data_IF_626109185668
#
_entry.id   IF_626109185668
#
_cell.length_a   1.000
_cell.length_b   1.000
_cell.length_c   1.000
_cell.angle_alpha   90.00
_cell.angle_beta   90.00
_cell.angle_gamma   90.00
#
_symmetry.space_group_name_H-M   'P 1'
#
loop_
_entity.id
_entity.type
_entity.pdbx_description
1 polymer ?
#
# COMPACT_ATOMS: atom_id res chain seq x y z
N UNK A 1 -22.31 0.67 6.80
CA UNK A 1 -23.49 0.81 6.91
C UNK A 1 -23.93 2.43 6.76
N UNK A 2 -23.10 3.69 6.48
CA UNK A 2 -23.67 4.38 5.76
C UNK A 2 -23.40 4.51 4.58
N UNK A 3 -22.56 3.85 3.49
CA UNK A 3 -22.56 4.06 1.94
C UNK A 3 -23.79 3.50 1.00
N UNK A 4 -24.78 2.57 1.88
CA UNK A 4 -25.65 2.51 1.19
C UNK A 4 -27.10 3.70 1.35
N UNK A 5 -26.63 4.54 1.96
CA UNK A 5 -27.41 5.99 2.16
C UNK A 5 -26.87 6.82 1.38
N UNK A 6 -26.34 6.80 0.77
CA UNK A 6 -25.39 8.04 0.10
C UNK A 6 -25.74 7.62 -1.42
N UNK A 7 -26.61 6.35 -1.80
CA UNK A 7 -26.93 6.30 -2.79
C UNK A 7 -27.71 7.56 -4.19
N UNK A 8 -28.58 7.77 -3.16
CA UNK A 8 -29.37 9.46 -3.55
C UNK A 8 -28.79 9.94 -3.67
N UNK A 9 -27.35 10.69 -3.10
CA UNK A 9 -26.35 11.33 -2.72
C UNK A 9 -25.75 11.18 -4.24
N UNK A 10 -25.11 10.29 -4.38
CA UNK A 10 -24.09 9.76 -5.56
C UNK A 10 -24.61 10.27 -6.83
N UNK A 11 -26.14 9.80 -7.06
CA UNK A 11 -27.05 9.83 -8.36
C UNK A 11 -26.88 11.29 -8.64
N UNK A 12 -27.43 11.69 -7.72
CA UNK A 12 -27.50 13.48 -7.72
C UNK A 12 -26.35 14.41 -7.66
N UNK A 13 -25.23 13.60 -7.78
CA UNK A 13 -23.88 14.13 -7.25
C UNK A 13 -23.28 14.17 -8.92
N UNK A 14 -23.04 12.63 -9.92
CA UNK A 14 -22.90 12.51 -11.00
C UNK A 14 -23.73 13.02 -11.92
N UNK A 15 -25.17 13.57 -11.69
CA UNK A 15 -25.94 14.67 -12.75
C UNK A 15 -24.91 16.14 -12.36
N UNK A 16 -24.58 16.37 -11.63
CA UNK A 16 -24.10 17.91 -11.42
C UNK A 16 -22.77 17.46 -12.00
N UNK A 17 -21.81 16.59 -12.51
CA UNK A 17 -20.77 15.81 -12.93
C UNK A 17 -19.85 16.17 -11.79
N UNK A 18 -20.19 15.50 -10.47
CA UNK A 18 -19.11 15.43 -9.54
C UNK A 18 -19.25 13.85 -9.25
N UNK A 19 -18.20 12.90 -8.77
CA UNK A 19 -17.70 11.87 -8.03
C UNK A 19 -17.31 12.08 -7.05
N UNK A 20 -17.33 10.95 -6.20
CA UNK A 20 -17.35 11.07 -4.81
C UNK A 20 -17.04 9.81 -4.17
N UNK A 21 -16.29 9.64 -3.38
CA UNK A 21 -15.99 7.99 -2.54
C UNK A 21 -15.21 8.34 -1.52
N UNK A 22 -16.02 7.35 -0.28
CA UNK A 22 -16.00 7.53 1.05
C UNK A 22 -15.00 5.99 1.58
N UNK A 23 -14.25 6.42 2.28
CA UNK A 23 -13.51 4.69 2.97
C UNK A 23 -13.23 5.14 4.32
N UNK A 24 -13.06 4.05 4.94
CA UNK A 24 -12.56 3.88 6.39
C UNK A 24 -11.02 3.61 5.99
N UNK A 25 -10.33 4.98 6.72
CA UNK A 25 -8.57 5.17 6.47
C UNK A 25 -8.21 5.33 7.59
N UNK A 26 -8.12 4.76 9.31
CA UNK A 26 -7.67 5.50 10.47
C UNK A 26 -8.72 6.70 10.80
N UNK A 27 -10.00 6.89 10.18
CA UNK A 27 -10.67 7.84 10.32
C UNK A 27 -11.88 7.61 9.07
N UNK A 28 -12.61 8.72 8.74
CA UNK A 28 -13.17 8.79 7.35
C UNK A 28 -12.78 9.53 6.48
N UNK A 29 -11.89 8.90 5.17
CA UNK A 29 -11.66 9.23 4.54
C UNK A 29 -12.58 9.91 3.04
N UNK A 30 -12.40 11.05 2.90
CA UNK A 30 -13.63 11.56 1.47
C UNK A 30 -12.89 12.03 0.30
N UNK A 31 -12.87 11.81 -0.92
CA UNK A 31 -12.20 12.04 -1.93
C UNK A 31 -13.52 12.20 -3.23
N UNK A 32 -13.77 13.48 -3.22
CA UNK A 32 -14.37 14.33 -4.29
C UNK A 32 -13.63 14.77 -5.09
N UNK A 33 -14.46 14.89 -6.42
CA UNK A 33 -13.51 15.80 -8.10
C UNK A 33 -14.59 15.79 -8.95
N UNK A 34 -14.75 17.09 -9.23
CA UNK A 34 -15.69 17.66 -10.20
C UNK A 34 -15.69 18.81 -10.12
N UNK A 35 -17.00 19.67 -10.85
CA UNK A 35 -17.19 21.07 -10.62
C UNK A 35 -16.99 21.89 -9.13
N UNK A 36 -16.61 22.78 -9.03
CA UNK A 36 -15.95 23.53 -8.24
C UNK A 36 -17.18 23.99 -7.31
N UNK A 37 -18.37 24.80 -8.25
CA UNK A 37 -19.81 25.43 -7.88
C UNK A 37 -20.21 24.46 -6.65
N UNK A 38 -20.23 23.22 -6.92
CA UNK A 38 -21.15 22.20 -6.51
C UNK A 38 -20.29 21.68 -5.21
N UNK A 39 -19.03 21.31 -5.19
CA UNK A 39 -17.94 21.02 -4.03
C UNK A 39 -18.98 21.43 -2.59
N UNK A 40 -18.82 22.77 -2.43
CA UNK A 40 -19.13 22.93 -0.95
C UNK A 40 -20.44 22.02 0.03
N UNK A 41 -21.61 22.38 -1.51
CA UNK A 41 -22.66 21.67 -1.03
C UNK A 41 -22.49 20.27 -0.64
N UNK A 42 -21.77 20.06 -2.01
CA UNK A 42 -21.77 17.96 -1.50
C UNK A 42 -21.16 17.57 -0.34
N UNK A 43 -20.13 17.83 -0.24
CA UNK A 43 -19.23 18.02 1.18
C UNK A 43 -19.85 18.34 2.29
N UNK A 44 -20.43 19.28 2.43
CA UNK A 44 -21.68 19.82 3.70
C UNK A 44 -22.58 18.54 3.38
N UNK A 45 -23.22 18.27 2.63
CA UNK A 45 -24.19 16.92 3.04
C UNK A 45 -23.72 15.94 3.18
N UNK A 46 -22.39 15.75 2.76
CA UNK A 46 -21.72 13.82 3.12
C UNK A 46 -21.09 14.17 4.38
N UNK A 47 -20.95 15.39 5.14
CA UNK A 47 -20.64 15.39 6.40
C UNK A 47 -21.72 15.27 7.46
N UNK A 48 -22.99 16.36 7.28
CA UNK A 48 -24.14 16.26 7.83
C UNK A 48 -24.74 14.92 7.85
N UNK A 49 -24.50 13.74 6.33
CA UNK A 49 -25.31 12.48 6.11
C UNK A 49 -24.37 11.93 7.73
N UNK A 50 -23.21 11.81 7.60
CA UNK A 50 -22.23 11.19 8.44
C UNK A 50 -22.86 11.03 10.05
N UNK A 51 -22.58 12.80 10.64
CA UNK A 51 -23.19 13.03 11.69
C UNK A 51 -23.82 12.85 12.27
N UNK A 52 -25.35 12.38 11.66
CA UNK A 52 -26.24 12.27 12.12
C UNK A 52 -26.66 11.03 11.76
N UNK A 53 -26.03 10.16 10.92
CA UNK A 53 -26.56 8.76 10.75
C UNK A 53 -26.82 7.80 11.83
N UNK A 54 -27.92 7.19 11.94
CA UNK A 54 -28.42 6.38 12.57
C UNK A 54 -28.74 5.18 12.16
N UNK A 55 -27.95 4.07 12.13
CA UNK A 55 -28.51 2.76 11.11
C UNK A 55 -29.68 2.08 11.75
N UNK A 56 -30.25 1.45 11.18
CA UNK A 56 -31.52 0.56 11.73
C UNK A 56 -30.38 -0.90 11.85
N UNK A 57 -31.03 -1.62 12.82
CA UNK A 57 -31.15 -3.04 12.62
C UNK A 57 -30.36 -3.95 11.28
N UNK A 58 -31.18 -3.81 10.37
CA UNK A 58 -31.65 -4.17 9.35
C UNK A 58 -30.55 -3.68 8.30
N UNK A 59 -30.15 -2.65 8.90
CA UNK A 59 -28.76 -2.20 7.69
C UNK A 59 -27.47 -2.34 8.54
N UNK A 60 -27.85 -2.49 9.96
CA UNK A 60 -26.66 -3.55 10.03
C UNK A 60 -26.40 -4.65 9.95
N UNK A 61 -27.42 -5.27 10.22
CA UNK A 61 -27.47 -7.11 9.27
C UNK A 61 -27.00 -6.86 8.27
N UNK A 62 -27.04 -5.93 7.08
CA UNK A 62 -26.78 -6.23 5.69
C UNK A 62 -25.39 -5.85 5.21
N UNK A 63 -25.10 -4.53 6.40
CA UNK A 63 -23.78 -4.41 6.44
C UNK A 63 -22.36 -5.80 6.81
N UNK A 64 -22.96 -6.43 7.83
CA UNK A 64 -22.04 -7.34 8.60
C UNK A 64 -22.54 -8.86 7.45
N UNK A 65 -23.24 -8.58 6.68
CA UNK A 65 -23.76 -9.59 5.66
C UNK A 65 -22.20 -9.60 4.45
N UNK A 66 -22.50 -8.02 4.05
CA UNK A 66 -21.55 -7.43 2.87
C UNK A 66 -20.12 -7.82 3.21
N UNK A 67 -20.04 -7.11 4.26
CA UNK A 67 -18.72 -7.52 4.82
C UNK A 67 -17.75 -8.40 5.30
N UNK A 68 -18.87 -9.72 5.87
CA UNK A 68 -18.43 -11.28 5.54
C UNK A 68 -17.97 -11.64 4.28
N UNK A 69 -19.25 -10.90 2.94
CA UNK A 69 -18.99 -11.81 1.67
C UNK A 69 -17.69 -11.45 1.04
N UNK A 70 -17.27 -10.30 1.36
CA UNK A 70 -15.93 -9.08 0.92
C UNK A 70 -14.85 -9.90 2.11
N UNK A 71 -14.70 -10.66 3.11
CA UNK A 71 -13.64 -11.03 3.63
C UNK A 71 -13.75 -12.62 3.06
N UNK A 72 -14.63 -13.16 2.66
CA UNK A 72 -14.58 -14.41 1.82
C UNK A 72 -14.17 -14.45 0.61
N UNK A 73 -13.96 -13.10 -0.37
CA UNK A 73 -13.80 -12.65 -1.42
C UNK A 73 -12.37 -12.84 -1.51
N UNK A 74 -12.00 -11.87 -0.69
CA UNK A 74 -10.21 -11.73 -0.18
C UNK A 74 -10.02 -12.80 0.33
N UNK A 75 -10.57 -13.81 0.47
CA UNK A 75 -9.85 -15.11 1.08
C UNK A 75 -9.73 -16.08 -0.31
N UNK A 76 -10.39 -15.80 -1.12
CA UNK A 76 -10.11 -16.73 -2.51
C UNK A 76 -9.28 -16.16 -3.56
N UNK A 77 -9.03 -14.96 -3.21
CA UNK A 77 -8.38 -14.39 -4.06
C UNK A 77 -6.69 -14.89 -5.03
N UNK A 78 -6.81 -14.51 -5.84
CA UNK A 78 -5.71 -15.19 -6.95
C UNK A 78 -4.42 -15.44 -6.30
N UNK A 79 -3.34 -16.15 -6.11
CA UNK A 79 -2.47 -16.75 -5.66
C UNK A 79 -1.50 -15.97 -5.23
N UNK A 80 -1.14 -14.60 -6.50
CA UNK A 80 0.20 -13.77 -6.49
C UNK A 80 -0.50 -12.64 -5.23
N UNK A 81 -1.75 -12.23 -5.83
CA UNK A 81 -2.45 -11.69 -4.58
C UNK A 81 -2.34 -11.55 -2.93
N UNK A 82 -2.54 -12.78 -2.94
CA UNK A 82 -2.63 -13.81 -1.45
C UNK A 82 -1.02 -13.57 -1.38
N UNK A 83 -0.07 -13.65 -2.16
CA UNK A 83 1.38 -13.81 -1.92
C UNK A 83 1.75 -12.65 -0.90
N UNK A 84 1.42 -11.45 -2.29
CA UNK A 84 2.09 -10.19 -1.90
C UNK A 84 1.34 -9.44 -0.90
N UNK A 85 0.01 -9.97 -0.25
CA UNK A 85 -0.75 -9.38 0.82
C UNK A 85 -0.13 -9.16 1.77
N UNK A 86 0.59 -10.19 3.11
CA UNK A 86 1.84 -9.92 4.08
C UNK A 86 2.15 -8.62 3.84
N UNK A 87 3.19 -8.39 2.92
CA UNK A 87 3.80 -7.46 2.79
C UNK A 87 3.19 -5.85 2.60
N UNK A 88 2.00 -6.03 2.47
CA UNK A 88 1.33 -4.96 1.94
C UNK A 88 0.63 -4.67 3.44
N UNK A 89 0.02 -5.21 3.63
CA UNK A 89 -0.60 -5.48 5.27
C UNK A 89 0.45 -4.90 6.43
N UNK A 90 1.54 -5.18 6.59
CA UNK A 90 2.49 -4.43 7.59
C UNK A 90 2.84 -3.22 7.78
N UNK A 91 2.48 -2.63 7.00
CA UNK A 91 2.20 -1.38 6.97
C UNK A 91 0.57 -0.96 8.23
N UNK A 92 -0.18 -1.37 8.36
CA UNK A 92 -1.48 -0.66 8.47
C UNK A 92 -1.34 -1.39 10.01
N UNK A 93 -0.86 -0.21 10.99
CA UNK A 93 -1.01 -0.73 12.19
C UNK A 93 -2.05 0.00 12.89
N UNK A 94 -2.72 -0.68 14.48
CA UNK A 94 -2.40 -1.96 14.55
C UNK A 94 -3.46 -2.80 12.99
N UNK A 95 -2.67 -3.97 12.68
CA UNK A 95 -3.46 -4.61 11.64
C UNK A 95 -4.13 -5.76 12.44
N UNK A 96 -5.10 -6.40 12.31
CA UNK A 96 -6.26 -7.46 12.62
C UNK A 96 -6.44 -8.20 11.44
N UNK A 97 -6.52 -9.61 11.88
CA UNK A 97 -6.52 -10.82 10.94
C UNK A 97 -8.12 -10.82 10.51
N UNK A 98 -7.92 -11.44 9.36
CA UNK A 98 -9.52 -11.73 8.71
C UNK A 98 -10.34 -12.59 9.68
N UNK A 99 -9.79 -13.72 10.52
CA UNK A 99 -10.45 -14.55 11.02
C UNK A 99 -11.01 -13.80 12.28
N UNK A 100 -10.44 -13.07 13.08
CA UNK A 100 -10.47 -12.07 14.39
C UNK A 100 -11.77 -11.24 13.78
N UNK A 101 -11.19 -10.19 12.86
CA UNK A 101 -13.09 -9.38 11.88
C UNK A 101 -13.75 -10.09 12.27
N UNK A 102 -13.79 -11.50 11.26
CA UNK A 102 -14.53 -12.26 11.32
C UNK A 102 -15.67 -12.78 12.44
N UNK A 103 -15.02 -12.73 13.40
CA UNK A 103 -15.47 -13.29 15.34
C UNK A 103 -16.30 -12.46 15.90
N UNK A 104 -15.87 -10.99 15.46
CA UNK A 104 -15.88 -9.51 16.06
C UNK A 104 -17.30 -9.01 15.26
N UNK A 105 -17.59 -9.53 13.95
CA UNK A 105 -18.40 -8.92 13.52
C UNK A 105 -20.52 -9.62 14.02
N UNK A 106 -19.73 -10.64 14.82
CA UNK A 106 -21.70 -10.97 15.25
C UNK A 106 -21.25 -10.77 16.79
N UNK A 107 -20.63 -10.04 17.08
CA UNK A 107 -20.65 -9.05 18.42
C UNK A 107 -20.86 -7.15 18.27
N UNK A 108 -20.96 -7.09 17.52
CA UNK A 108 -21.27 -5.29 16.99
C UNK A 108 -23.10 -5.03 17.03
N UNK A 109 -23.13 -4.12 17.63
CA UNK A 109 -24.41 -3.92 18.12
C UNK A 109 -24.49 -2.40 17.06
N UNK A 110 -25.96 -2.22 16.81
CA UNK A 110 -26.03 -0.37 16.71
C UNK A 110 -25.26 0.32 17.66
N UNK A 111 -25.45 0.33 18.89
CA UNK A 111 -25.08 1.25 20.17
C UNK A 111 -23.41 1.13 19.88
N UNK A 112 -22.63 0.00 19.29
CA UNK A 112 -21.48 -0.07 19.27
C UNK A 112 -20.90 0.90 18.02
N UNK A 113 -21.73 1.15 17.06
CA UNK A 113 -21.50 2.13 15.87
C UNK A 113 -21.88 3.44 15.87
N UNK A 114 -22.45 3.56 16.99
CA UNK A 114 -23.04 5.04 17.44
C UNK A 114 -21.73 5.43 18.23
N UNK A 115 -21.27 4.64 19.67
CA UNK A 115 -20.49 5.04 20.05
C UNK A 115 -18.93 5.40 19.40
N UNK A 116 -18.81 4.60 18.22
CA UNK A 116 -17.85 4.76 17.46
C UNK A 116 -17.95 5.83 16.91
N UNK A 117 -19.09 6.16 16.19
CA UNK A 117 -19.13 7.25 15.30
C UNK A 117 -18.74 8.57 15.84
N UNK A 118 -19.35 8.63 17.01
CA UNK A 118 -19.08 9.87 18.35
C UNK A 118 -18.30 10.38 19.02
N UNK A 119 -17.55 8.99 19.50
CA UNK A 119 -16.01 8.79 19.68
C UNK A 119 -15.50 9.49 18.45
N UNK A 120 -15.31 9.03 17.00
CA UNK A 120 -14.29 9.58 16.65
C UNK A 120 -14.64 11.03 16.04
N UNK A 121 -15.88 11.46 16.47
CA UNK A 121 -16.19 13.08 16.08
C UNK A 121 -15.07 13.82 17.09
N UNK A 122 -15.26 13.45 18.21
CA UNK A 122 -15.17 14.19 19.49
C UNK A 122 -13.25 13.88 19.23
N UNK A 123 -12.62 13.07 18.93
CA UNK A 123 -10.98 13.28 18.87
C UNK A 123 -10.85 13.31 17.32
N UNK A 124 -11.42 13.30 16.36
CA UNK A 124 -10.69 14.01 15.01
C UNK A 124 -10.61 15.29 14.60
N UNK A 125 -8.87 15.68 13.63
CA UNK A 125 -9.03 16.33 13.38
C UNK A 125 -9.38 16.57 11.51
N UNK A 126 -9.11 17.66 11.12
CA UNK A 126 -9.90 17.53 9.69
C UNK A 126 -8.78 17.86 8.61
N UNK A 127 -8.04 16.92 8.07
CA UNK A 127 -7.11 17.42 7.19
C UNK A 127 -7.52 17.97 5.81
N UNK A 128 -7.40 18.94 4.57
CA UNK A 128 -7.52 18.54 3.61
C UNK A 128 -6.79 18.86 2.44
N UNK A 129 -7.07 18.15 0.91
CA UNK A 129 -6.15 18.70 0.17
C UNK A 129 -6.94 18.97 -0.73
N UNK A 130 -6.68 20.30 -1.21
CA UNK A 130 -7.54 20.83 -2.43
C UNK A 130 -6.68 20.75 -3.74
N UNK A 131 -7.45 20.60 -4.79
CA UNK A 131 -6.21 20.90 -5.75
C UNK A 131 -7.47 21.42 -6.94
N UNK A 132 -6.83 22.49 -8.12
CA UNK A 132 -7.87 22.53 -9.10
C UNK A 132 -8.35 24.19 -8.95
N UNK A 133 -9.51 24.73 -9.40
CA UNK A 133 -10.05 25.48 -9.41
C UNK A 133 -10.95 26.26 -8.00
N UNK A 134 -9.59 26.40 -6.84
CA UNK A 134 -10.27 26.80 -5.76
C UNK A 134 -9.52 27.73 -4.99
N UNK A 135 -9.28 28.47 -4.60
CA UNK A 135 -8.26 29.64 -3.80
C UNK A 135 -8.43 28.79 -2.18
N UNK A 136 -6.73 29.56 -1.56
CA UNK A 136 -6.57 29.19 -0.26
C UNK A 136 -8.14 29.49 0.84
N UNK A 137 -8.62 30.59 0.76
CA UNK A 137 -9.62 31.48 1.03
C UNK A 137 -10.93 30.47 0.66
N UNK A 138 -11.48 30.19 -0.23
CA UNK A 138 -12.47 29.08 0.06
C UNK A 138 -12.23 27.90 0.30
N UNK A 139 -10.75 26.97 0.32
CA UNK A 139 -10.68 25.87 0.83
C UNK A 139 -10.90 25.98 2.43
N UNK A 140 -9.99 27.36 3.39
CA UNK A 140 -10.23 27.62 4.70
C UNK A 140 -11.67 27.58 5.12
N UNK A 141 -12.53 28.69 4.67
CA UNK A 141 -13.68 28.77 4.63
C UNK A 141 -14.64 26.74 4.78
N UNK A 142 -14.40 26.80 3.67
CA UNK A 142 -15.03 25.26 3.13
C UNK A 142 -14.64 24.57 5.13
N UNK A 143 -13.44 24.87 4.90
CA UNK A 143 -12.56 23.31 6.06
C UNK A 143 -13.24 24.14 7.42
N UNK A 144 -13.21 25.34 7.90
CA UNK A 144 -13.89 25.48 8.93
C UNK A 144 -15.47 25.78 9.04
N UNK A 145 -16.29 25.63 7.60
CA UNK A 145 -17.74 25.33 7.84
C UNK A 145 -17.62 23.60 8.29
N UNK A 146 -16.90 22.93 7.64
CA UNK A 146 -17.09 21.31 7.76
C UNK A 146 -17.02 21.33 9.41
N UNK A 147 -15.79 21.86 9.92
CA UNK A 147 -15.30 21.77 11.15
C UNK A 147 -16.36 21.50 12.05
N UNK A 148 -17.10 22.96 12.06
CA UNK A 148 -18.12 23.35 12.63
C UNK A 148 -19.26 22.73 12.45
N UNK A 149 -19.84 21.81 11.47
CA UNK A 149 -20.77 21.04 11.22
C UNK A 149 -20.33 19.96 12.06
N UNK A 150 -19.48 19.34 12.24
CA UNK A 150 -18.89 17.78 12.75
C UNK A 150 -18.44 17.87 13.89
N UNK A 151 -18.79 19.62 14.66
CA UNK A 151 -18.98 19.71 16.22
C UNK A 151 -16.75 19.55 16.55
N UNK A 152 -16.10 19.27 15.58
CA UNK A 152 -14.79 18.90 15.98
C UNK A 152 -14.07 19.58 17.06
N UNK A 153 -13.85 19.20 17.95
CA UNK A 153 -13.46 20.08 19.45
C UNK A 153 -12.27 19.60 19.16
N UNK A 154 -11.78 18.58 18.79
CA UNK A 154 -9.87 18.20 18.75
C UNK A 154 -9.42 18.88 17.87
N UNK A 155 -7.89 19.29 18.57
CA UNK A 155 -6.91 20.22 17.73
C UNK A 155 -5.82 18.88 17.38
N UNK A 156 -6.05 17.68 17.87
CA UNK A 156 -4.97 16.38 18.01
C UNK A 156 -5.06 16.22 16.53
N UNK A 157 -3.88 16.02 16.15
CA UNK A 157 -3.72 15.15 14.68
C UNK A 157 -3.71 13.65 15.54
N UNK A 158 -4.30 12.95 14.17
CA UNK A 158 -4.43 11.70 14.37
C UNK A 158 -2.55 11.56 13.81
N UNK A 159 -1.72 10.43 14.73
CA UNK A 159 -0.76 10.14 14.67
C UNK A 159 -0.78 8.67 14.02
N UNK A 160 -0.47 8.17 13.03
CA UNK A 160 -0.33 7.22 12.74
C UNK A 160 0.49 6.40 13.54
N UNK A 161 0.80 4.86 13.42
CA UNK A 161 1.43 3.98 13.71
C UNK A 161 2.22 3.30 12.78
N UNK A 162 3.35 3.37 12.40
CA UNK A 162 4.08 2.83 11.42
C UNK A 162 4.46 1.65 12.15
N UNK A 163 5.30 0.57 11.27
CA UNK A 163 6.70 -0.04 11.31
C UNK A 163 7.64 0.59 11.17
N UNK A 164 8.91 -0.27 12.09
CA UNK A 164 9.60 0.19 11.37
C UNK A 164 10.69 -0.87 11.55
N UNK A 165 11.65 -0.96 10.39
CA UNK A 165 12.87 -1.69 10.43
C UNK A 165 14.06 -1.24 10.37
N UNK A 166 14.60 -2.03 12.34
CA UNK A 166 15.83 -1.36 12.90
C UNK A 166 16.74 -2.56 12.74
N UNK A 167 16.51 -3.15 12.36
CA UNK A 167 17.57 -4.41 12.53
C UNK A 167 17.01 -5.96 11.39
N UNK A 168 18.07 -7.02 11.01
CA UNK A 168 17.56 -7.83 9.97
C UNK A 168 16.62 -9.10 10.78
N UNK A 169 14.95 -8.65 9.93
CA UNK A 169 13.83 -9.63 10.20
C UNK A 169 14.14 -10.67 9.09
N UNK A 170 14.25 -12.28 9.02
CA UNK A 170 14.21 -12.92 8.02
C UNK A 170 12.65 -13.69 8.40
N UNK A 171 11.89 -13.82 7.42
CA UNK A 171 10.23 -14.00 7.93
C UNK A 171 9.96 -14.54 6.84
N UNK A 172 9.24 -16.20 6.78
CA UNK A 172 8.81 -16.81 6.35
C UNK A 172 7.00 -16.86 6.84
N UNK A 173 6.04 -17.06 5.21
CA UNK A 173 4.43 -16.99 5.73
C UNK A 173 4.31 -17.96 4.60
N UNK A 174 3.82 -19.12 4.93
CA UNK A 174 3.20 -20.07 4.55
C UNK A 174 1.23 -20.23 4.19
N UNK A 175 1.01 -20.77 3.21
CA UNK A 175 -0.64 -20.79 2.66
C UNK A 175 -1.06 -21.23 1.84
N UNK A 176 -1.98 -22.34 1.81
CA UNK A 176 -2.64 -23.42 1.02
C UNK A 176 -3.46 -22.39 0.39
N UNK A 177 -3.45 -21.97 -0.91
CA UNK A 177 -4.61 -21.16 -1.51
C UNK A 177 -5.56 -22.15 -2.02
N UNK A 178 -6.57 -21.22 -2.70
CA UNK A 178 -8.13 -21.72 -2.97
C UNK A 178 -8.11 -22.40 -4.48
N UNK A 179 -7.12 -21.99 -5.33
CA UNK A 179 -6.85 -22.39 -6.40
C UNK A 179 -5.63 -23.43 -6.63
N UNK A 180 -5.20 -23.78 -7.83
CA UNK A 180 -4.87 -24.61 -8.14
C UNK A 180 -3.02 -24.30 -8.49
N UNK A 181 -3.23 -22.68 -8.75
CA UNK A 181 -2.05 -22.07 -8.92
C UNK A 181 -1.35 -21.51 -7.46
N UNK A 182 0.17 -22.06 -7.37
CA UNK A 182 1.21 -21.43 -6.30
C UNK A 182 1.53 -20.23 -6.91
N UNK A 183 1.89 -18.97 -5.77
CA UNK A 183 2.52 -17.98 -6.00
C UNK A 183 3.87 -17.67 -5.05
N UNK A 184 4.84 -17.04 -5.26
CA UNK A 184 5.70 -16.58 -4.65
C UNK A 184 6.14 -14.91 -4.80
N UNK A 185 6.09 -14.73 -3.25
CA UNK A 185 6.32 -13.19 -3.10
C UNK A 185 7.61 -13.10 -2.22
N UNK A 186 8.40 -12.43 -2.39
CA UNK A 186 9.99 -12.03 -1.79
C UNK A 186 9.59 -10.73 -1.69
N UNK A 187 9.72 -9.74 -0.53
CA UNK A 187 9.51 -8.22 -0.55
C UNK A 187 11.73 -8.23 0.57
N UNK A 188 12.36 -7.59 0.04
CA UNK A 188 13.47 -6.85 0.37
C UNK A 188 13.39 -5.47 1.02
N UNK A 189 13.48 -4.97 2.27
CA UNK A 189 13.43 -3.70 2.75
C UNK A 189 14.61 -3.77 3.56
N UNK A 190 15.82 -2.65 3.24
CA UNK A 190 17.26 -2.79 3.69
C UNK A 190 16.84 -1.84 4.35
N UNK A 191 17.80 -1.43 5.64
CA UNK A 191 17.91 -0.76 6.67
C UNK A 191 18.95 0.37 6.21
N UNK A 192 18.99 1.94 7.01
CA UNK A 192 19.90 2.77 6.59
C UNK A 192 19.83 3.91 5.70
N UNK A 193 18.65 3.58 5.29
CA UNK A 193 18.17 4.75 4.29
C UNK A 193 17.51 5.63 4.61
N UNK A 194 17.74 6.85 4.48
CA UNK A 194 16.14 7.63 4.54
C UNK A 194 15.20 7.79 3.46
N UNK A 195 14.35 8.16 3.82
CA UNK A 195 12.76 8.00 2.72
C UNK A 195 12.78 8.03 1.15
N UNK A 196 13.50 9.50 1.05
CA UNK A 196 13.79 9.65 -0.13
C UNK A 196 14.93 9.04 -1.21
N UNK A 197 15.86 8.27 -0.16
CA UNK A 197 17.14 7.68 -0.75
C UNK A 197 16.93 6.40 -1.15
N UNK A 198 16.03 5.72 -0.54
CA UNK A 198 15.41 4.81 -0.32
C UNK A 198 14.57 4.22 -1.61
N UNK A 199 13.64 5.44 -1.63
CA UNK A 199 12.63 5.53 -2.50
C UNK A 199 13.20 5.45 -3.93
N UNK A 200 14.52 6.52 -4.49
CA UNK A 200 15.29 6.56 -5.64
C UNK A 200 15.93 5.45 -5.83
N UNK A 201 16.51 4.48 -4.86
CA UNK A 201 17.47 3.38 -5.31
C UNK A 201 16.48 2.18 -5.64
N UNK A 202 15.10 2.34 -4.85
CA UNK A 202 14.08 1.26 -5.26
C UNK A 202 13.55 1.43 -6.38
N UNK A 203 13.50 2.69 -6.71
CA UNK A 203 12.25 3.30 -8.36
C UNK A 203 13.72 2.41 -9.35
N UNK A 204 15.10 3.19 -9.49
CA UNK A 204 15.57 2.41 -10.08
C UNK A 204 16.64 1.47 -10.36
N UNK A 205 16.42 0.70 -9.30
CA UNK A 205 16.33 -0.95 -9.28
C UNK A 205 15.27 -1.79 -10.12
N UNK A 206 14.22 -1.43 -9.40
CA UNK A 206 12.97 -1.47 -10.49
C UNK A 206 12.95 -1.90 -11.84
N UNK A 207 12.98 -0.15 -12.17
CA UNK A 207 13.13 -0.08 -13.36
C UNK A 207 14.32 -1.09 -14.22
N UNK A 208 15.24 -1.48 -13.65
CA UNK A 208 16.49 -2.00 -14.20
C UNK A 208 16.59 -3.52 -14.24
N UNK A 209 15.72 -4.21 -12.83
CA UNK A 209 16.23 -5.55 -12.96
C UNK A 209 14.62 -5.95 -13.71
N UNK A 210 13.40 -5.23 -13.85
CA UNK A 210 12.01 -5.58 -14.06
C UNK A 210 12.61 -6.36 -15.10
N UNK A 211 12.85 -5.74 -16.48
CA UNK A 211 13.15 -6.92 -17.59
C UNK A 211 13.58 -7.97 -17.38
N UNK A 212 15.05 -8.09 -16.85
CA UNK A 212 15.62 -9.30 -16.36
C UNK A 212 14.86 -10.48 -15.52
N UNK A 213 14.46 -9.69 -14.49
CA UNK A 213 13.52 -10.99 -13.96
C UNK A 213 12.18 -11.49 -15.26
N UNK A 214 11.38 -10.42 -15.46
CA UNK A 214 10.38 -10.93 -16.62
C UNK A 214 10.90 -12.44 -17.44
N UNK A 215 12.25 -11.41 -18.51
CA UNK A 215 12.79 -12.26 -19.78
C UNK A 215 13.21 -13.67 -19.06
N UNK A 216 14.17 -14.02 -18.36
CA UNK A 216 14.26 -14.91 -17.46
C UNK A 216 13.85 -16.08 -16.84
N UNK A 217 12.86 -15.76 -15.78
CA UNK A 217 11.73 -16.52 -15.20
C UNK A 217 10.59 -16.59 -15.86
N UNK A 218 10.06 -15.95 -16.84
CA UNK A 218 8.69 -15.40 -18.42
C UNK A 218 9.14 -15.77 -19.28
N UNK A 219 9.98 -15.61 -20.32
CA UNK A 219 10.09 -15.98 -21.39
C UNK A 219 11.21 -17.16 -21.63
N UNK A 220 12.40 -17.17 -21.00
CA UNK A 220 13.16 -18.61 -21.49
C UNK A 220 12.45 -19.60 -20.09
N UNK A 221 11.86 -19.37 -19.31
CA UNK A 221 11.52 -20.34 -17.99
C UNK A 221 10.65 -20.56 -18.63
N UNK A 222 9.94 -19.99 -18.51
CA UNK A 222 7.71 -19.90 -18.57
C UNK A 222 7.57 -20.70 -17.56
N UNK A 223 7.58 -19.81 -16.34
CA UNK A 223 7.22 -20.22 -15.13
C UNK A 223 6.03 -19.93 -14.96
N UNK A 224 6.01 -18.87 -15.29
CA UNK A 224 4.44 -18.66 -15.35
C UNK A 224 3.61 -17.92 -15.86
N UNK A 225 2.25 -16.69 -15.58
CA UNK A 225 2.33 -15.72 -16.44
C UNK A 225 2.50 -14.33 -15.48
N UNK A 226 2.41 -14.71 -14.41
CA UNK A 226 2.51 -13.27 -13.37
C UNK A 226 4.14 -13.28 -12.96
N UNK A 227 5.00 -12.25 -13.33
CA UNK A 227 6.66 -12.75 -13.40
C UNK A 227 6.25 -10.82 -13.06
N UNK A 228 6.79 -10.59 -11.71
CA UNK A 228 6.90 -9.24 -12.07
C UNK A 228 8.17 -8.84 -10.43
N UNK A 229 8.95 -7.81 -10.82
CA UNK A 229 9.45 -7.10 -9.83
C UNK A 229 9.44 -5.51 -10.08
N UNK A 230 9.39 -5.25 -8.48
CA UNK A 230 8.86 -3.66 -8.39
C UNK A 230 9.21 -3.26 -7.14
N UNK A 231 9.59 -1.99 -6.85
CA UNK A 231 9.44 -1.24 -5.77
C UNK A 231 8.76 -1.26 -4.82
N UNK A 232 9.40 -1.53 -3.59
CA UNK A 232 8.19 -1.83 -2.29
C UNK A 232 8.49 -1.10 -1.08
N UNK A 233 7.62 -0.80 -0.35
CA UNK A 233 7.47 -0.32 1.01
C UNK A 233 7.13 -0.88 1.75
N UNK A 234 7.57 -0.99 3.23
CA UNK A 234 7.13 -1.32 4.84
C UNK A 234 7.07 0.21 5.37
N UNK A 235 6.02 0.12 5.75
CA UNK A 235 5.98 2.14 6.25
C UNK A 235 6.84 2.92 5.37
N UNK A 236 7.93 3.69 6.02
CA UNK A 236 8.60 4.83 5.02
C UNK A 236 9.88 4.49 5.07
N UNK A 237 10.06 2.35 4.66
CA UNK A 237 11.45 2.09 4.59
C UNK A 237 11.04 1.83 3.18
N UNK A 238 12.01 1.77 2.02
CA UNK A 238 12.00 1.42 0.84
C UNK A 238 13.04 0.37 0.62
N UNK A 239 12.63 -0.51 -0.18
CA UNK A 239 12.87 -2.17 -0.95
C UNK A 239 12.43 -2.22 -2.82
N UNK A 240 12.63 -3.59 -2.37
CA UNK A 240 12.31 -4.08 -3.38
C UNK A 240 11.15 -5.59 -3.52
N UNK A 241 10.25 -5.67 -4.12
CA UNK A 241 9.69 -7.28 -4.31
C UNK A 241 9.38 -7.57 -5.61
N UNK A 242 10.22 -9.15 -5.48
CA UNK A 242 9.37 -10.11 -6.62
C UNK A 242 8.36 -10.77 -6.63
N UNK A 243 7.82 -11.37 -7.66
CA UNK A 243 6.16 -11.86 -7.49
C UNK A 243 6.55 -12.82 -8.91
N UNK A 244 6.46 -14.08 -8.39
CA UNK A 244 6.02 -15.18 -9.70
C UNK A 244 4.60 -15.62 -9.39
N UNK A 245 4.07 -15.94 -9.94
CA UNK A 245 2.75 -17.06 -9.96
C UNK A 245 2.69 -17.92 -11.37
N UNK A 246 2.58 -19.37 -10.64
CA UNK A 246 2.66 -20.54 -11.78
C UNK A 246 2.00 -21.59 -11.58
N UNK A 247 1.22 -21.70 -12.50
CA UNK A 247 0.61 -23.29 -12.53
C UNK A 247 1.29 -24.38 -12.70
N UNK A 248 2.59 -24.64 -12.33
CA UNK A 248 2.70 -25.96 -12.94
C UNK A 248 4.22 -25.78 -11.38
N UNK A 249 4.24 -24.92 -11.43
CA UNK A 249 5.40 -25.26 -10.26
C UNK A 249 5.29 -24.98 -8.75
N UNK A 250 5.53 -25.42 -7.85
CA UNK A 250 5.28 -25.23 -6.44
C UNK A 250 6.64 -23.91 -5.85
N UNK A 251 6.16 -24.03 -4.82
CA UNK A 251 6.95 -22.21 -3.92
C UNK A 251 8.38 -23.07 -4.24
N UNK A 252 8.52 -23.95 -3.45
CA UNK A 252 9.80 -24.23 -3.10
C UNK A 252 10.61 -24.65 -4.70
N UNK A 253 10.39 -24.64 -5.81
CA UNK A 253 10.87 -24.32 -7.22
C UNK A 253 11.38 -22.84 -7.62
N UNK A 254 9.90 -22.28 -7.31
CA UNK A 254 10.03 -20.91 -7.58
C UNK A 254 11.10 -20.40 -6.53
N UNK A 255 11.39 -20.20 -5.51
CA UNK A 255 12.53 -19.83 -4.54
C UNK A 255 13.72 -20.57 -4.99
N UNK A 256 14.25 -21.67 -5.29
CA UNK A 256 15.00 -22.29 -6.21
C UNK A 256 15.66 -21.38 -7.23
N UNK A 257 14.53 -20.87 -8.00
CA UNK A 257 15.06 -20.03 -9.29
C UNK A 257 15.31 -18.39 -8.87
N UNK A 258 14.61 -17.91 -7.96
CA UNK A 258 14.75 -16.61 -7.36
C UNK A 258 16.28 -16.90 -7.12
N UNK A 259 16.64 -17.57 -6.27
CA UNK A 259 18.16 -17.97 -5.33
C UNK A 259 18.99 -18.28 -6.28
N UNK A 260 19.08 -18.85 -7.58
CA UNK A 260 20.17 -18.83 -9.30
C UNK A 260 19.78 -17.24 -10.18
N UNK A 261 18.75 -16.84 -9.95
CA UNK A 261 18.40 -15.38 -10.41
C UNK A 261 19.52 -14.32 -9.71
N UNK A 262 18.96 -14.16 -8.17
CA UNK A 262 19.86 -13.13 -7.57
C UNK A 262 21.44 -12.17 -8.00
N UNK A 263 22.36 -13.68 -7.61
CA UNK A 263 23.72 -13.23 -7.89
C UNK A 263 23.76 -12.91 -9.17
N UNK A 264 22.98 -13.36 -10.42
CA UNK A 264 23.17 -12.53 -12.13
C UNK A 264 23.03 -11.70 -11.77
N UNK A 265 21.78 -11.00 -11.18
CA UNK A 265 21.29 -9.64 -11.08
C UNK A 265 22.08 -8.87 -10.28
N UNK A 266 23.02 -9.20 -9.03
CA UNK A 266 23.93 -8.05 -9.00
C UNK A 266 25.04 -8.09 -9.45
N UNK A 267 25.50 -9.24 -10.16
CA UNK A 267 26.61 -9.10 -11.14
C UNK A 267 26.50 -8.49 -11.78
N UNK A 268 25.08 -8.20 -12.95
CA UNK A 268 24.97 -7.62 -13.72
C UNK A 268 24.97 -6.01 -13.70
N UNK A 269 24.36 -5.74 -12.45
CA UNK A 269 24.47 -4.57 -12.27
C UNK A 269 26.17 -4.39 -11.46
N UNK A 270 26.77 -4.64 -11.34
CA UNK A 270 28.41 -4.69 -10.86
C UNK A 270 29.51 -4.22 -12.14
N UNK A 271 28.49 -5.04 -13.52
CA UNK A 271 29.39 -5.09 -14.58
C UNK A 271 28.61 -4.02 -15.29
N UNK A 272 27.49 -3.51 -15.42
CA UNK A 272 26.89 -2.07 -15.82
C UNK A 272 28.13 -0.88 -16.55
N UNK A 273 27.95 -0.63 -17.69
CA UNK A 273 28.34 0.12 -18.19
C UNK A 273 27.99 1.43 -17.99
N UNK A 274 28.78 2.46 -17.79
CA UNK A 274 28.76 3.21 -16.98
C UNK A 274 27.78 4.38 -17.99
N UNK A 275 27.51 4.10 -19.58
CA UNK A 275 26.40 4.91 -20.62
C UNK A 275 24.65 4.05 -20.40
N UNK A 276 24.72 2.95 -20.40
CA UNK A 276 23.81 2.35 -19.80
C UNK A 276 22.89 2.35 -18.74
N UNK A 277 23.97 2.30 -17.39
CA UNK A 277 23.22 2.57 -16.08
C UNK A 277 22.66 4.75 -16.37
N UNK A 278 23.71 5.34 -17.25
CA UNK A 278 23.30 6.71 -17.31
C UNK A 278 21.73 6.73 -18.17
N UNK A 279 21.47 5.90 -19.04
CA UNK A 279 20.43 5.86 -19.45
C UNK A 279 19.25 5.29 -18.96
N UNK A 280 19.20 4.73 -18.20
CA UNK A 280 18.34 4.45 -17.02
C UNK A 280 18.07 5.32 -15.78
N UNK A 281 18.70 6.22 -16.02
CA UNK A 281 18.60 7.28 -14.65
C UNK A 281 18.07 8.01 -15.29
N UNK A 282 18.56 8.58 -16.62
CA UNK A 282 17.96 9.42 -17.49
C UNK A 282 16.20 9.22 -17.97
N UNK A 283 15.80 7.58 -18.19
CA UNK A 283 14.82 7.28 -18.84
C UNK A 283 13.73 7.38 -16.96
N UNK A 284 14.12 7.43 -15.68
CA UNK A 284 13.64 7.61 -14.70
C UNK A 284 13.44 8.81 -14.29
N UNK A 285 14.28 9.83 -14.59
CA UNK A 285 14.22 11.63 -14.46
C UNK A 285 13.37 11.72 -15.66
N UNK A 286 13.04 11.59 -16.82
CA UNK A 286 12.34 11.67 -17.70
C UNK A 286 10.59 11.50 -17.43
N UNK A 287 10.65 10.12 -17.17
CA UNK A 287 9.47 9.85 -16.27
C UNK A 287 8.83 10.54 -14.91
N UNK A 288 10.05 10.40 -14.13
CA UNK A 288 9.33 11.48 -12.94
C UNK A 288 8.89 13.22 -13.48
N UNK A 289 10.05 13.67 -14.86
CA UNK A 289 9.46 14.85 -14.82
C UNK A 289 8.26 15.43 -15.78
N UNK A 290 7.51 13.96 -16.46
CA UNK A 290 5.97 14.23 -17.26
C UNK A 290 5.10 14.97 -16.53
N UNK A 291 4.85 16.07 -17.15
CA UNK A 291 3.73 17.00 -16.58
C UNK A 291 2.28 16.06 -16.22
N UNK A 292 1.48 16.42 -15.50
CA UNK A 292 -0.03 15.55 -15.50
C UNK A 292 -0.52 16.44 -16.44
N UNK A 293 -1.35 15.04 -17.27
CA UNK A 293 -2.09 15.87 -18.40
C UNK A 293 -3.37 16.27 -17.96
N UNK A 294 -3.81 15.86 -16.96
CA UNK A 294 -5.23 15.81 -15.96
C UNK A 294 -5.07 16.03 -14.50
N UNK A 295 -6.56 16.54 -14.55
CA UNK A 295 -6.51 17.40 -12.68
C UNK A 295 -5.87 16.04 -11.95
N UNK A 296 -6.80 14.77 -12.03
CA UNK A 296 -6.38 13.48 -11.52
C UNK A 296 -5.16 13.05 -11.27
N UNK A 297 -4.31 13.30 -12.38
CA UNK A 297 -3.15 13.13 -12.88
C UNK A 297 -2.31 14.22 -11.32
N UNK A 298 -2.15 15.09 -11.63
CA UNK A 298 -1.49 16.24 -10.55
C UNK A 298 -2.24 16.32 -9.61
N UNK A 299 -3.49 15.94 -9.13
CA UNK A 299 -3.79 15.46 -7.51
C UNK A 299 -3.40 14.20 -6.90
N UNK A 300 -3.14 13.37 -7.76
CA UNK A 300 -2.72 12.21 -7.44
C UNK A 300 -1.13 12.39 -7.37
N UNK A 301 -0.77 13.20 -7.83
CA UNK A 301 0.98 13.89 -7.36
C UNK A 301 1.25 14.22 -5.96
N UNK A 302 0.27 14.75 -5.67
CA UNK A 302 0.09 16.00 -4.35
C UNK A 302 -0.24 14.96 -3.12
N UNK A 303 -1.46 14.19 -3.63
CA UNK A 303 -1.56 13.08 -2.64
C UNK A 303 -0.44 12.04 -2.15
N UNK A 304 0.02 11.58 -2.98
CA UNK A 304 1.53 10.62 -2.50
C UNK A 304 2.28 11.52 -1.54
N UNK A 305 2.72 13.02 -1.47
CA UNK A 305 3.42 13.45 -0.44
C UNK A 305 2.41 14.16 0.50
N UNK A 306 1.40 14.54 0.05
CA UNK A 306 0.02 13.93 1.24
C UNK A 306 -0.08 12.90 2.53
N UNK A 307 -0.05 12.36 2.08
CA UNK A 307 -0.04 10.82 2.53
C UNK A 307 1.14 10.56 3.51
N UNK A 308 2.31 11.07 3.15
CA UNK A 308 3.97 10.76 3.69
C UNK A 308 3.73 12.07 4.59
N UNK A 309 2.98 13.25 4.91
CA UNK A 309 3.57 14.28 5.79
C UNK A 309 4.22 14.90 5.45
N UNK A 310 4.66 15.14 3.87
CA UNK A 310 5.81 16.28 2.59
C UNK A 310 4.55 17.36 2.68
N UNK A 311 4.55 18.37 3.31
CA UNK A 311 3.32 19.40 3.00
C UNK A 311 4.40 20.46 2.40
N UNK A 312 5.59 20.39 1.89
CA UNK A 312 6.75 20.94 1.19
C UNK A 312 6.75 20.78 -0.18
N UNK A 313 5.50 19.21 -0.46
CA UNK A 313 4.71 18.76 -2.09
C UNK A 313 6.34 18.78 -3.05
N UNK A 314 7.75 18.57 -2.54
CA UNK A 314 8.87 18.40 -3.00
C UNK A 314 9.49 16.80 -3.01
N UNK A 315 8.76 15.98 -2.73
CA UNK A 315 9.26 14.28 -2.68
C UNK A 315 9.77 14.33 -4.39
N UNK A 316 9.29 14.71 -5.04
CA UNK A 316 9.75 14.32 -6.44
C UNK A 316 10.82 15.15 -7.40
N UNK A 317 11.31 16.63 -6.66
CA UNK A 317 12.28 17.25 -6.43
C UNK A 317 13.50 16.25 -6.32
N UNK A 318 13.64 15.99 -4.93
CA UNK A 318 14.61 15.20 -4.33
C UNK A 318 14.47 14.11 -4.29
N UNK A 319 14.15 13.15 -5.26
CA UNK A 319 13.63 11.79 -5.59
C UNK A 319 14.99 12.26 -6.82
N UNK A 320 14.19 13.32 -8.33
CA UNK A 320 15.06 13.27 -9.18
C UNK A 320 17.02 13.62 -8.21
N UNK A 321 17.05 14.60 -7.35
CA UNK A 321 18.33 14.96 -7.15
C UNK A 321 19.01 13.52 -6.61
N UNK A 322 18.25 12.97 -6.12
CA UNK A 322 19.43 11.58 -5.52
C UNK A 322 19.00 10.74 -6.98
N UNK A 323 18.51 10.21 -7.53
CA UNK A 323 18.98 9.82 -8.96
C UNK A 323 20.00 9.95 -9.39
N UNK A 324 19.85 11.62 -9.73
CA UNK A 324 21.28 11.70 -10.74
C UNK A 324 22.51 11.95 -10.13
N UNK A 325 22.48 11.55 -9.24
CA UNK A 325 23.53 11.15 -7.82
C UNK A 325 23.80 9.75 -7.99
N UNK A 326 23.04 8.79 -7.93
CA UNK A 326 23.40 7.51 -7.99
C UNK A 326 24.25 7.00 -8.70
N UNK A 327 24.87 5.88 -8.20
CA UNK A 327 26.19 4.92 -8.89
C UNK A 327 25.97 3.49 -9.27
N UNK A 328 25.86 2.96 -10.33
CA UNK A 328 25.97 1.48 -10.49
C UNK A 328 26.09 0.68 -9.22
N UNK A 329 27.29 1.03 -8.81
CA UNK A 329 27.74 0.03 -7.41
C UNK A 329 27.06 0.54 -6.05
N UNK A 330 26.89 1.75 -6.07
CA UNK A 330 25.57 2.29 -4.54
C UNK A 330 24.30 1.31 -5.22
N UNK A 331 23.89 1.40 -6.45
CA UNK A 331 22.66 0.51 -6.41
C UNK A 331 22.81 -1.09 -6.41
N UNK A 332 23.88 -1.23 -6.85
CA UNK A 332 24.42 -2.68 -6.22
C UNK A 332 24.78 -2.79 -4.83
N UNK A 333 25.44 -2.21 -4.25
CA UNK A 333 25.25 -2.32 -2.55
C UNK A 333 23.97 -2.26 -1.98
N UNK A 334 22.94 -1.73 -2.32
CA UNK A 334 21.62 -1.14 -2.23
C UNK A 334 20.86 -3.00 -2.46
N UNK A 335 21.45 -3.41 -3.69
CA UNK A 335 20.82 -4.86 -3.73
C UNK A 335 20.68 -5.83 -3.22
N UNK A 336 22.62 -5.82 -2.93
CA UNK A 336 23.07 -6.83 -2.20
C UNK A 336 22.81 -6.91 -0.54
N UNK A 337 22.82 -5.46 0.02
CA UNK A 337 22.58 -5.19 1.41
C UNK A 337 20.98 -5.75 1.58
N UNK A 338 19.86 -5.38 0.57
CA UNK A 338 18.44 -5.76 0.64
C UNK A 338 18.59 -7.22 0.51
N UNK A 339 19.33 -8.40 -0.78
CA UNK A 339 18.39 -9.19 -1.10
C UNK A 339 19.96 -10.47 -0.87
N UNK A 340 20.79 -9.97 -1.15
CA UNK A 340 22.05 -11.09 -1.33
C UNK A 340 22.27 -11.11 0.02
N UNK A 341 22.35 -10.37 1.42
CA UNK A 341 23.00 -10.34 2.30
C UNK A 341 21.78 -9.42 3.33
N UNK A 342 20.58 -9.89 3.59
CA UNK A 342 19.69 -8.62 3.97
C UNK A 342 20.08 -8.43 5.63
N UNK A 343 20.02 -6.91 5.65
CA UNK A 343 20.50 -5.99 6.57
C UNK A 343 19.11 -5.05 6.77
N UNK A 344 17.96 -5.92 7.02
CA UNK A 344 16.75 -5.07 7.37
C UNK A 344 15.47 -6.61 6.88
N UNK A 345 14.54 -6.06 7.06
CA UNK A 345 13.50 -6.83 6.37
C UNK A 345 13.38 -7.94 5.41
N UNK A 346 13.08 -9.26 5.22
CA UNK A 346 13.11 -10.30 3.88
C UNK A 346 12.31 -10.50 4.66
N UNK A 347 11.11 -10.76 3.70
CA UNK A 347 9.93 -11.34 3.52
C UNK A 347 9.63 -12.46 2.55
N UNK A 348 9.40 -14.07 2.87
CA UNK A 348 9.30 -14.67 2.02
C UNK A 348 7.55 -15.00 2.09
N UNK A 349 6.47 -14.69 1.35
CA UNK A 349 5.66 -14.90 1.22
C UNK A 349 5.19 -16.33 0.29
N UNK A 350 4.72 -17.33 0.67
CA UNK A 350 4.48 -18.53 -0.06
C UNK A 350 3.20 -18.61 -0.48
N UNK A 351 2.17 -19.05 -1.42
CA UNK A 351 1.02 -19.58 -1.67
C UNK A 351 1.42 -20.66 -2.58
N UNK A 352 0.75 -21.94 -1.31
CA UNK A 352 0.68 -23.55 -2.43
C UNK A 352 -0.51 -23.55 -3.04
N UNK A 353 -0.39 -24.12 -4.60
CA UNK A 353 -1.75 -24.62 -5.15
C UNK A 353 -2.52 -25.27 -4.32
N UNK A 354 -3.91 -25.39 -4.61
CA UNK A 354 -4.74 -26.86 -3.86
C UNK A 354 -4.18 -27.99 -4.76
N UNK A 355 -3.76 -29.01 -3.80
CA UNK A 355 -3.62 -30.47 -4.50
C UNK A 355 -1.83 -30.71 -5.52
N UNK A 356 -1.58 -29.24 -5.50
CA UNK A 356 -0.21 -29.35 -5.76
C UNK A 356 0.63 -30.66 -4.55
N UNK A 357 1.33 -31.29 -5.12
CA UNK A 357 2.22 -31.91 -5.05
C UNK A 357 3.77 -31.44 -4.77
N UNK A 358 4.62 -31.42 -3.47
CA UNK A 358 5.85 -30.52 -3.15
C UNK A 358 5.87 -29.75 -2.39
N UNK A 359 6.75 -28.75 -1.55
CA UNK A 359 6.38 -28.25 -0.46
C UNK A 359 6.69 -26.93 -0.53
N UNK A 360 6.36 -26.16 0.48
CA UNK A 360 6.91 -24.81 1.08
C UNK A 360 8.41 -24.69 0.80
N UNK A 361 9.41 -23.50 0.31
CA UNK A 361 10.92 -23.27 1.16
C UNK A 361 10.87 -23.13 2.10
N UNK A 362 11.85 -23.97 3.03
CA UNK A 362 12.15 -23.57 4.17
C UNK A 362 13.81 -23.27 4.17
N UNK A 363 14.11 -21.68 4.47
CA UNK A 363 15.25 -21.43 4.00
C UNK A 363 15.58 -21.67 5.13
N UNK A 364 17.03 -21.87 5.37
CA UNK A 364 18.00 -21.69 6.84
C UNK A 364 18.08 -20.43 7.13
N UNK A 365 17.25 -20.26 8.90
CA UNK A 365 17.61 -19.08 9.48
C UNK A 365 17.04 -18.47 9.92
N UNK A 366 15.84 -18.73 8.56
CA UNK A 366 14.61 -17.82 8.82
C UNK A 366 13.21 -18.28 9.79
N UNK A 367 12.56 -17.96 10.33
CA UNK A 367 11.37 -17.79 11.07
C UNK A 367 9.92 -17.58 10.45
N UNK A 368 9.57 -18.74 10.62
CA UNK A 368 7.95 -18.63 10.01
C UNK A 368 7.07 -18.10 10.69
N UNK A 369 5.87 -17.79 10.25
CA UNK A 369 5.04 -16.49 11.35
C UNK A 369 3.76 -17.43 10.24
N UNK A 370 2.98 -17.59 11.35
CA UNK A 370 1.54 -18.07 11.30
C UNK A 370 0.73 -17.22 10.28
N UNK A 371 0.89 -16.02 10.92
CA UNK A 371 0.18 -14.47 10.74
C UNK A 371 1.02 -13.33 10.38
N UNK A 372 0.04 -12.44 9.73
CA UNK A 372 0.88 -10.97 9.55
C UNK A 372 1.23 -10.60 10.44
N UNK A 373 -0.42 -10.39 11.43
CA UNK A 373 -0.02 -9.73 12.80
C UNK A 373 0.97 -10.55 13.94
N UNK A 374 1.21 -11.68 13.66
CA UNK A 374 2.36 -12.31 14.73
C UNK A 374 3.86 -12.06 14.07
N UNK A 375 4.28 -11.14 12.57
CA UNK A 375 5.04 -11.21 12.19
C UNK A 375 5.55 -9.27 12.45
N UNK A 376 3.83 -8.64 12.71
CA UNK A 376 4.25 -7.26 12.20
C UNK A 376 4.35 -7.21 14.49
N UNK A 377 3.76 -7.95 15.48
CA UNK A 377 4.29 -7.85 16.66
C UNK A 377 5.85 -7.87 16.77
N UNK A 378 6.66 -8.48 16.13
CA UNK A 378 8.15 -8.08 16.09
C UNK A 378 8.66 -7.29 15.36
N UNK A 379 8.27 -6.42 14.58
CA UNK A 379 8.54 -5.36 14.34
C UNK A 379 8.22 -4.07 15.06
N UNK A 380 9.28 -3.19 15.44
CA UNK A 380 9.14 -1.41 16.49
C UNK A 380 8.24 -0.90 15.86
N UNK A 381 7.41 -0.35 16.52
CA UNK A 381 6.24 0.45 15.94
C UNK A 381 6.57 1.83 16.57
N UNK A 382 6.68 2.64 15.53
CA UNK A 382 6.76 3.92 16.09
C UNK A 382 5.44 5.01 15.61
N UNK A 383 5.39 5.90 16.36
CA UNK A 383 4.22 7.10 16.70
C UNK A 383 5.02 8.18 15.60
N UNK A 384 4.00 8.42 14.13
CA UNK A 384 4.86 9.02 13.11
C UNK A 384 4.53 10.64 13.66
N UNK A 385 5.34 11.13 13.54
CA UNK A 385 5.27 12.52 14.09
C UNK A 385 4.16 13.29 12.76
N UNK A 386 3.52 14.68 13.55
CA UNK A 386 3.38 15.27 12.38
C UNK A 386 3.74 15.85 11.16
#
# INVERSE_FOLDING_TARGET
TFHPSLTQLSYQASIGGISFSTAPNNGLYVNAGGFTQRMPQLLTSLVSGYASFTPTEEQLVQAKSWYREQLDVAEKGKAYELAIQPAKLLSNVPYSERSERRKLLDSISVQDVLTYRDDLLKQSAIEVLAVGNMTAEQVTELTESLKKQLNLIGTTWWVGEDVIIEKTQLANMERVGSSSDAALAAVYVPTGYTEIAGMARSALLGQIIQPWFYDQLRTEEQLGYAVFSFPMSVGHQWGIGFLLQSNSKEPNYLYQRYLAFYPQAEKRLREMKPDDFEQYKQGLVNQLLQRPQTLDEEAERYRKDFNLNNFAFDSREKMIAQVKQLTANELADFFQQAVIKPQGLALLSQVKGQGQAGGFAVPEGWTTYPTTSALQATLPQKVLAP
#
